data_IF_324523473193
#
_entry.id   IF_324523473193
#
_cell.length_a   1.000
_cell.length_b   1.000
_cell.length_c   1.000
_cell.angle_alpha   90.00
_cell.angle_beta   90.00
_cell.angle_gamma   90.00
#
_symmetry.space_group_name_H-M   'P 1'
#
loop_
_entity.id
_entity.type
_entity.pdbx_description
1 polymer ?
#
# COMPACT_ATOMS: atom_id res chain seq x y z
N UNK A 1 -19.09 -4.83 12.40
CA UNK A 1 -18.00 -3.74 11.01
C UNK A 1 -17.55 -2.99 12.63
N UNK A 2 -15.80 -2.31 11.85
CA UNK A 2 -14.80 -1.56 13.22
C UNK A 2 -14.84 -0.34 11.98
N UNK A 3 -15.07 0.94 12.76
CA UNK A 3 -15.03 2.39 12.05
C UNK A 3 -13.75 2.61 12.83
N UNK A 4 -12.56 3.30 11.88
CA UNK A 4 -11.61 4.25 12.15
C UNK A 4 -11.32 5.38 11.40
N UNK A 5 -10.54 6.21 11.98
CA UNK A 5 -9.83 7.62 11.28
C UNK A 5 -8.53 6.67 10.67
N UNK A 6 -9.05 7.09 9.13
CA UNK A 6 -7.38 6.56 8.37
C UNK A 6 -6.09 7.83 8.63
N UNK A 7 -5.30 7.24 7.51
CA UNK A 7 -4.11 8.27 7.58
C UNK A 7 -5.19 9.55 7.27
N UNK A 8 -5.49 9.84 6.77
CA UNK A 8 -6.12 11.34 5.96
C UNK A 8 -7.59 11.81 6.67
N UNK A 9 -7.50 11.18 8.04
CA UNK A 9 -8.61 11.77 8.79
C UNK A 9 -10.17 11.51 8.77
N UNK A 10 -10.10 10.78 7.29
CA UNK A 10 -11.73 9.88 7.43
C UNK A 10 -12.15 8.91 8.24
N UNK A 11 -13.47 9.07 8.65
CA UNK A 11 -13.64 7.47 9.13
C UNK A 11 -14.16 6.62 8.15
N UNK A 12 -13.80 5.37 8.33
CA UNK A 12 -14.01 4.51 7.24
C UNK A 12 -13.92 3.23 7.79
N UNK A 13 -14.63 1.98 7.88
CA UNK A 13 -14.95 0.64 7.89
C UNK A 13 -13.43 0.26 7.63
N UNK A 14 -12.56 -0.23 8.92
CA UNK A 14 -11.38 -1.58 8.81
C UNK A 14 -11.07 -2.04 7.10
N UNK A 15 -12.15 -2.44 7.10
CA UNK A 15 -11.76 -3.82 5.76
C UNK A 15 -11.95 -2.52 4.71
N UNK A 16 -12.66 -1.61 4.66
CA UNK A 16 -12.62 -0.59 3.55
C UNK A 16 -11.36 0.34 3.07
N UNK A 17 -10.51 0.36 4.61
CA UNK A 17 -9.46 0.68 4.90
C UNK A 17 -8.19 -0.22 4.23
N UNK A 18 -8.68 -1.82 3.89
CA UNK A 18 -7.72 -2.59 4.08
C UNK A 18 -7.35 -2.91 2.09
N UNK A 19 -9.10 -2.67 1.68
CA UNK A 19 -9.21 -3.04 0.23
C UNK A 19 -8.63 -1.96 -0.69
N UNK A 20 -8.92 -0.84 -0.05
CA UNK A 20 -8.08 0.57 -0.52
C UNK A 20 -6.44 0.29 -0.58
N UNK A 21 -5.92 -0.31 0.04
CA UNK A 21 -4.21 -0.42 0.32
C UNK A 21 -3.79 -1.58 -0.34
N UNK A 22 -4.63 -2.52 -0.66
CA UNK A 22 -4.52 -3.60 -1.54
C UNK A 22 -4.46 -3.15 -2.94
N UNK A 23 -5.58 -2.26 -2.90
CA UNK A 23 -5.64 -1.66 -4.34
C UNK A 23 -3.99 -0.68 -4.97
N UNK A 24 -4.14 0.18 -3.62
CA UNK A 24 -2.46 0.64 -3.79
C UNK A 24 -1.34 -0.02 -3.55
N UNK A 25 -1.67 -1.05 -3.62
CA UNK A 25 -0.59 -1.88 -3.71
C UNK A 25 -0.44 -2.30 -5.33
N UNK A 26 -1.49 -2.92 -5.95
CA UNK A 26 -1.81 -3.12 -7.38
C UNK A 26 -1.03 -2.19 -8.15
N UNK A 27 -1.70 -1.29 -7.88
CA UNK A 27 -1.41 0.04 -8.76
C UNK A 27 0.34 0.92 -8.71
N UNK A 28 0.81 0.40 -7.45
CA UNK A 28 2.13 0.51 -7.88
C UNK A 28 3.07 -0.76 -8.27
N UNK A 29 2.40 -1.81 -8.06
CA UNK A 29 3.21 -2.68 -9.03
C UNK A 29 3.16 -2.51 -10.30
N UNK A 30 1.95 -2.32 -11.07
CA UNK A 30 1.61 -1.61 -11.97
C UNK A 30 2.54 -0.99 -12.87
N UNK A 31 2.82 0.44 -11.88
CA UNK A 31 3.94 1.37 -12.44
C UNK A 31 5.21 1.06 -12.32
N UNK A 32 6.06 -0.28 -10.46
CA UNK A 32 6.74 -0.34 -11.13
C UNK A 32 7.27 -1.15 -12.41
N UNK A 33 6.31 -2.42 -12.94
CA UNK A 33 6.83 -2.71 -14.32
C UNK A 33 6.77 -1.86 -15.54
N UNK A 34 5.29 -0.78 -15.42
CA UNK A 34 6.23 -0.19 -16.70
C UNK A 34 7.12 0.67 -16.19
N UNK A 35 7.53 0.78 -15.19
CA UNK A 35 8.88 1.68 -15.51
C UNK A 35 9.85 0.78 -15.77
N UNK A 36 9.80 -0.32 -15.13
CA UNK A 36 11.11 -1.46 -15.73
C UNK A 36 11.26 -1.62 -17.23
N UNK A 37 10.19 -1.61 -17.81
CA UNK A 37 9.61 -1.59 -19.42
C UNK A 37 10.00 -0.42 -20.42
N UNK A 38 9.68 0.52 -19.47
CA UNK A 38 9.91 2.01 -20.59
C UNK A 38 11.39 1.99 -21.09
N UNK A 39 11.23 1.83 -22.73
CA UNK A 39 12.87 2.48 -22.95
C UNK A 39 12.99 3.48 -23.00
N UNK A 40 12.23 4.63 -23.04
CA UNK A 40 13.00 6.02 -22.67
C UNK A 40 13.34 6.25 -21.46
N UNK A 41 13.57 5.89 -20.96
CA UNK A 41 14.63 6.28 -19.71
C UNK A 41 15.74 6.46 -19.47
N UNK A 42 16.09 6.87 -20.43
CA UNK A 42 17.81 7.32 -20.74
C UNK A 42 18.86 7.10 -19.82
N UNK A 43 18.45 8.04 -18.66
CA UNK A 43 18.71 8.60 -17.52
C UNK A 43 18.74 7.44 -16.36
N UNK A 44 19.79 6.30 -15.93
CA UNK A 44 20.24 5.06 -15.66
C UNK A 44 20.01 5.32 -14.04
N UNK A 45 20.62 6.68 -13.64
CA UNK A 45 21.03 7.13 -12.05
C UNK A 45 19.36 7.66 -11.67
N UNK A 46 18.70 8.24 -12.70
CA UNK A 46 17.11 8.58 -12.41
C UNK A 46 16.24 7.10 -12.10
N UNK A 47 16.75 6.33 -13.43
CA UNK A 47 15.67 5.03 -13.20
C UNK A 47 15.75 3.98 -12.16
N UNK A 48 17.16 4.58 -11.07
CA UNK A 48 17.67 3.69 -10.17
C UNK A 48 17.21 4.04 -8.64
N UNK A 49 17.02 5.65 -8.50
CA UNK A 49 16.15 6.28 -7.71
C UNK A 49 15.25 5.76 -7.88
N UNK A 50 14.25 6.35 -9.12
CA UNK A 50 13.02 5.65 -9.07
C UNK A 50 12.75 4.30 -8.83
N UNK A 51 13.48 3.45 -8.78
CA UNK A 51 13.06 2.35 -8.43
C UNK A 51 13.30 1.76 -6.94
N UNK A 52 14.16 2.88 -6.27
CA UNK A 52 14.39 2.80 -5.04
C UNK A 52 13.26 3.20 -3.70
N UNK A 53 12.31 4.60 -4.58
CA UNK A 53 11.65 5.33 -4.00
C UNK A 53 10.06 4.06 -4.29
N UNK A 54 9.92 3.56 -5.40
CA UNK A 54 8.77 2.96 -5.63
C UNK A 54 8.81 1.78 -4.61
N UNK A 55 10.19 1.10 -4.23
CA UNK A 55 10.26 0.20 -3.15
C UNK A 55 9.86 0.26 -1.94
N UNK A 56 10.23 1.69 -1.53
CA UNK A 56 10.24 2.25 0.03
C UNK A 56 8.91 2.41 -0.37
N UNK A 57 7.77 2.89 -1.06
CA UNK A 57 6.66 2.86 -0.76
C UNK A 57 5.49 1.58 -0.98
N UNK A 58 6.06 0.61 -1.96
CA UNK A 58 5.72 -0.69 -1.78
C UNK A 58 5.67 -1.38 -0.37
N UNK A 59 7.03 -1.13 0.08
CA UNK A 59 7.17 -1.79 1.93
C UNK A 59 6.01 -0.87 2.81
N UNK A 60 6.16 0.21 2.24
CA UNK A 60 5.62 1.45 3.30
C UNK A 60 3.68 0.45 3.57
N UNK A 61 3.36 0.73 2.06
CA UNK A 61 2.05 0.04 1.89
C UNK A 61 1.57 -1.40 2.29
N UNK A 62 2.34 -2.50 2.19
CA UNK A 62 2.47 -3.66 2.89
C UNK A 62 2.79 -3.80 4.62
N UNK A 63 3.17 -3.32 4.92
CA UNK A 63 3.00 -2.56 6.83
C UNK A 63 1.47 -2.04 7.01
N UNK A 64 1.21 -1.49 6.10
CA UNK A 64 -0.04 -0.68 6.19
C UNK A 64 -1.27 -1.63 6.15
N UNK A 65 -0.75 -2.68 5.68
CA UNK A 65 -2.14 -3.67 5.27
C UNK A 65 -1.69 -4.63 6.15
N UNK A 66 -0.57 -5.59 6.76
CA UNK A 66 -0.78 -5.78 7.74
C UNK A 66 -0.93 -5.70 9.11
N UNK A 67 -0.86 -3.95 9.26
CA UNK A 67 -1.37 -3.35 10.54
C UNK A 67 -2.78 -3.34 10.30
N UNK A 68 -3.30 -3.51 9.22
CA UNK A 68 -5.15 -3.26 9.11
C UNK A 68 -5.24 -5.03 9.25
N UNK A 69 -5.13 -5.87 8.79
CA UNK A 69 -5.07 -6.98 8.82
C UNK A 69 -5.01 -7.86 10.51
N UNK A 70 -3.91 -7.23 11.18
CA UNK A 70 -3.80 -7.37 12.36
C UNK A 70 -5.18 -6.80 13.37
N UNK A 71 -5.32 -5.61 13.21
CA UNK A 71 -6.30 -5.07 13.55
C UNK A 71 -7.32 -5.36 13.41
N UNK A 72 -7.73 -5.97 12.59
CA UNK A 72 -9.37 -6.36 12.01
C UNK A 72 -9.03 -8.19 13.03
N UNK A 73 -7.97 -8.76 12.91
CA UNK A 73 -7.98 -9.99 13.65
C UNK A 73 -8.50 -9.86 14.93
N UNK A 74 -7.27 -8.52 15.77
CA UNK A 74 -7.82 -8.45 17.12
C UNK A 74 -9.10 -8.28 17.76
N UNK A 75 -9.67 -7.45 16.71
CA UNK A 75 -11.29 -7.21 16.92
C UNK A 75 -12.22 -7.83 16.99
N UNK A 76 -12.22 -9.21 15.81
CA UNK A 76 -12.54 -10.02 16.05
C UNK A 76 -12.71 -10.93 17.19
N UNK A 77 -11.09 -11.44 17.73
CA UNK A 77 -10.85 -11.84 18.90
C UNK A 77 -11.43 -11.11 20.28
N UNK A 78 -11.38 -9.44 19.86
CA UNK A 78 -12.02 -9.09 21.62
C UNK A 78 -13.80 -8.99 21.21
N UNK A 79 -14.22 -9.60 20.29
CA UNK A 79 -15.97 -9.58 20.05
C UNK A 79 -16.59 -11.74 20.63
N UNK A 80 -15.42 -12.18 20.63
CA UNK A 80 -15.72 -13.60 21.41
C UNK A 80 -15.24 -13.98 22.51
#
# INVERSE_FOLDING_TARGET
>A
MIWKFDKDGNERPLQEQLDRRKADLEIAFMHLEWSEKNPLRLDQLKQKIHQQNTQKHLNKIKSDISTLEKKINQSITATN
#
